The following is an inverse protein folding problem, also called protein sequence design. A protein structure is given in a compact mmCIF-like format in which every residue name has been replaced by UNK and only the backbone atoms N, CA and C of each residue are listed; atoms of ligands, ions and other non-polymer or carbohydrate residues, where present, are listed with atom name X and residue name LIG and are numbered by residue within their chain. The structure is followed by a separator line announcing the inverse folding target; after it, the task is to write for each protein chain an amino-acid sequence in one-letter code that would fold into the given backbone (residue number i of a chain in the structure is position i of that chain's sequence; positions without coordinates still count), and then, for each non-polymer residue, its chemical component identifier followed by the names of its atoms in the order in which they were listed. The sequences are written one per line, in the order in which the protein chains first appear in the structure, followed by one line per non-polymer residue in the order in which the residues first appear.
data_IF_180986541288
#
_entry.id   IF_180986541288
#
_cell.length_a   1.000
_cell.length_b   1.000
_cell.length_c   1.000
_cell.angle_alpha   90.00
_cell.angle_beta   90.00
_cell.angle_gamma   90.00
#
_symmetry.space_group_name_H-M   'P 1'
#
loop_
_entity.id
_entity.type
_entity.pdbx_description
1 polymer ?
#
# COMPACT_ATOMS: atom_id res chain seq x y z
N UNK A 1 -15.47 -11.32 -11.35
CA UNK A 1 -15.52 -12.37 -10.85
C UNK A 1 -14.66 -12.56 -9.27
N UNK A 2 -15.47 -12.84 -8.37
CA UNK A 2 -15.69 -12.62 -6.49
C UNK A 2 -14.18 -12.97 -6.35
N UNK A 3 -13.71 -12.30 -5.01
CA UNK A 3 -12.66 -12.24 -4.66
C UNK A 3 -12.79 -12.26 -2.75
N UNK A 4 -11.93 -13.22 -2.29
CA UNK A 4 -12.46 -13.64 -1.26
C UNK A 4 -10.97 -12.74 0.01
N UNK A 5 -11.54 -11.92 0.70
CA UNK A 5 -10.59 -11.27 1.83
C UNK A 5 -10.78 -11.79 3.09
N UNK A 6 -9.59 -12.33 3.51
CA UNK A 6 -9.00 -13.52 4.44
C UNK A 6 -8.08 -12.60 5.07
N UNK A 7 -7.18 -13.38 6.96
CA UNK A 7 -6.57 -12.59 7.42
C UNK A 7 -7.04 -11.32 7.92
N UNK A 8 -8.47 -11.74 7.95
CA UNK A 8 -8.61 -9.69 8.74
C UNK A 8 -8.39 -9.53 10.19
N UNK A 9 -7.52 -8.56 10.09
CA UNK A 9 -7.16 -7.95 11.60
C UNK A 9 -8.14 -6.96 11.78
N UNK A 10 -9.11 -7.08 13.05
CA UNK A 10 -10.10 -5.57 13.22
C UNK A 10 -9.29 -4.00 13.81
N UNK A 11 -9.92 -3.56 13.01
CA UNK A 11 -8.83 -1.92 13.72
C UNK A 11 -9.99 -1.07 14.27
N UNK A 12 -10.97 -1.04 13.63
CA UNK A 12 -12.30 0.15 14.43
C UNK A 12 -13.44 -0.46 13.89
N UNK A 13 -14.81 -0.55 14.75
CA UNK A 13 -16.11 -0.80 13.95
C UNK A 13 -16.03 -1.88 13.07
N UNK A 14 -16.66 -1.81 12.01
CA UNK A 14 -17.25 -2.53 10.94
C UNK A 14 -15.64 -2.66 10.19
N UNK A 15 -14.22 -1.91 10.47
CA UNK A 15 -13.14 -1.58 9.25
C UNK A 15 -11.82 -2.99 9.69
N UNK A 16 -11.74 -3.73 9.05
CA UNK A 16 -10.74 -4.57 9.08
C UNK A 16 -9.87 -4.59 7.90
N UNK A 17 -8.66 -4.79 8.63
CA UNK A 17 -7.06 -4.57 7.29
C UNK A 17 -7.06 -6.06 7.04
N UNK A 18 -6.89 -5.86 5.74
CA UNK A 18 -6.88 -6.98 4.85
C UNK A 18 -5.68 -7.61 4.40
N UNK A 19 -4.97 -8.72 4.84
CA UNK A 19 -3.75 -9.30 4.85
C UNK A 19 -3.95 -10.28 3.68
N UNK A 20 -4.46 -11.07 3.30
CA UNK A 20 -4.99 -11.69 1.74
C UNK A 20 -5.87 -11.91 0.74
N UNK A 21 -6.13 -11.99 -0.25
CA UNK A 21 -6.59 -11.89 -1.08
C UNK A 21 -7.08 -13.24 -2.23
N UNK A 22 -7.53 -13.87 -1.96
CA UNK A 22 -7.84 -14.87 -2.89
C UNK A 22 -8.37 -14.70 -4.09
N UNK A 23 -8.33 -15.28 -5.18
CA UNK A 23 -8.52 -14.64 -6.42
C UNK A 23 -9.40 -15.52 -7.03
N UNK A 24 -10.02 -16.44 -6.86
CA UNK A 24 -10.77 -17.67 -7.57
C UNK A 24 -11.28 -17.91 -6.27
N UNK A 25 -11.92 -17.95 -5.20
CA UNK A 25 -12.42 -18.24 -4.23
C UNK A 25 -13.26 -19.83 -4.50
N UNK A 26 -13.92 -19.84 -5.89
CA UNK A 26 -15.15 -20.83 -6.04
C UNK A 26 -14.57 -21.55 -7.40
N UNK A 27 -13.31 -21.66 -7.82
CA UNK A 27 -12.63 -22.33 -8.77
C UNK A 27 -12.69 -23.99 -8.38
N UNK A 28 -12.99 -24.77 -9.99
CA UNK A 28 -13.12 -25.92 -9.64
C UNK A 28 -11.81 -26.29 -9.03
N UNK A 29 -10.76 -26.10 -9.66
CA UNK A 29 -8.96 -26.62 -9.31
C UNK A 29 -8.83 -25.87 -8.46
N UNK A 30 -8.16 -24.24 -8.30
CA UNK A 30 -7.75 -23.28 -7.48
C UNK A 30 -8.44 -23.01 -6.88
N UNK A 31 -9.63 -23.03 -6.34
CA UNK A 31 -10.60 -22.77 -4.95
C UNK A 31 -10.47 -23.40 -3.62
N UNK A 32 -11.68 -22.72 -3.03
CA UNK A 32 -11.06 -23.00 -1.44
C UNK A 32 -12.16 -24.26 -1.25
N UNK A 33 -13.04 -24.97 -2.36
CA UNK A 33 -13.87 -25.98 -2.26
C UNK A 33 -14.76 -26.10 -0.92
N UNK A 34 -15.34 -24.34 -1.12
CA UNK A 34 -16.29 -24.06 -0.15
C UNK A 34 -17.34 -23.28 -0.88
N UNK A 35 -18.40 -23.14 0.09
CA UNK A 35 -19.67 -22.33 -0.11
C UNK A 35 -19.48 -21.30 0.06
N UNK A 36 -20.56 -20.26 -0.35
CA UNK A 36 -20.31 -18.96 0.22
C UNK A 36 -20.74 -18.58 1.70
N UNK A 37 -21.35 -19.16 2.38
CA UNK A 37 -21.51 -19.11 3.19
C UNK A 37 -20.92 -19.81 4.84
N UNK A 38 -19.64 -20.83 4.07
CA UNK A 38 -18.96 -21.14 5.08
C UNK A 38 -17.18 -20.16 4.79
N UNK A 39 -17.09 -19.74 3.52
CA UNK A 39 -16.01 -18.60 3.22
C UNK A 39 -16.70 -17.40 4.36
N UNK A 40 -18.21 -16.53 4.38
CA UNK A 40 -18.43 -15.71 5.43
C UNK A 40 -17.92 -16.01 6.47
N UNK A 41 -18.54 -16.88 7.12
CA UNK A 41 -17.89 -16.86 8.97
C UNK A 41 -16.70 -16.56 9.21
N UNK A 42 -15.33 -16.15 8.57
CA UNK A 42 -14.25 -15.84 8.67
C UNK A 42 -13.11 -15.25 7.45
N UNK A 43 -14.27 -14.50 6.58
CA UNK A 43 -13.43 -13.45 5.63
C UNK A 43 -15.03 -13.14 4.99
N UNK A 44 -15.01 -12.08 3.56
CA UNK A 44 -15.32 -11.06 3.34
C UNK A 44 -15.07 -11.26 2.07
N UNK A 45 -16.78 -11.71 1.10
CA UNK A 45 -16.75 -11.81 -0.35
C UNK A 45 -17.04 -10.40 -0.59
N UNK A 46 -16.43 -10.45 -1.87
CA UNK A 46 -16.67 -8.79 -2.57
C UNK A 46 -16.23 -9.63 -3.85
N UNK A 47 -17.66 -8.29 -4.98
CA UNK A 47 -17.23 -8.80 -6.19
C UNK A 47 -16.13 -7.83 -7.05
N UNK A 48 -15.57 -7.28 -6.34
CA UNK A 48 -13.67 -6.11 -7.26
C UNK A 48 -13.31 -5.33 -6.20
N UNK A 49 -12.46 -5.99 -6.13
CA UNK A 49 -11.29 -5.22 -5.98
C UNK A 49 -10.73 -3.66 -6.39
N UNK A 50 -10.46 -2.51 -5.88
CA UNK A 50 -10.28 -1.57 -6.80
C UNK A 50 -8.34 -1.66 -6.23
N UNK A 51 -7.45 -1.74 -7.10
CA UNK A 51 -6.26 -1.45 -7.21
C UNK A 51 -5.75 -0.55 -6.27
N UNK A 52 -4.60 -0.40 -5.29
CA UNK A 52 -4.29 0.77 -4.79
C UNK A 52 -3.21 1.61 -5.71
N UNK A 53 -3.59 3.06 -5.96
CA UNK A 53 -2.72 4.08 -6.43
C UNK A 53 -1.18 3.96 -5.95
N UNK A 54 -0.21 3.30 -6.70
CA UNK A 54 1.31 3.25 -6.52
C UNK A 54 1.70 4.80 -6.01
N UNK A 55 2.06 4.62 -4.50
CA UNK A 55 2.65 6.30 -4.23
C UNK A 55 4.21 5.75 -3.96
N UNK A 56 5.26 6.63 -4.92
CA UNK A 56 6.76 6.83 -4.42
C UNK A 56 6.66 6.52 -3.25
N UNK A 57 7.62 5.95 -2.40
CA UNK A 57 7.93 5.94 -0.87
C UNK A 57 6.86 5.60 -0.14
N UNK A 58 5.23 5.31 -0.56
CA UNK A 58 4.23 4.93 0.58
C UNK A 58 3.98 3.43 0.08
N UNK A 59 4.03 2.90 1.00
CA UNK A 59 3.33 1.29 1.13
C UNK A 59 1.57 1.83 1.43
N UNK A 60 0.59 0.70 0.45
CA UNK A 60 -0.76 0.78 1.01
C UNK A 60 -1.28 -0.34 1.90
N UNK A 61 -1.59 -0.05 2.71
CA UNK A 61 -2.51 -1.18 3.70
C UNK A 61 -4.43 -0.84 3.10
N UNK A 62 -4.79 -2.64 3.09
CA UNK A 62 -5.70 -2.26 2.47
C UNK A 62 -6.90 -2.72 3.75
N UNK A 63 -7.96 -1.80 3.79
CA UNK A 63 -8.75 -2.05 4.87
C UNK A 63 -10.20 -2.50 4.14
N UNK A 64 -11.29 -2.82 4.64
CA UNK A 64 -12.60 -3.60 4.29
C UNK A 64 -13.78 -2.95 5.19
N UNK A 65 -14.59 -2.50 4.66
CA UNK A 65 -15.96 -2.31 5.36
C UNK A 65 -16.84 -3.54 5.56
N UNK A 66 -16.97 -4.25 6.21
CA UNK A 66 -17.96 -5.43 6.73
C UNK A 66 -18.98 -5.46 6.51
N UNK A 67 -19.46 -4.13 6.80
CA UNK A 67 -21.09 -4.40 6.69
C UNK A 67 -21.28 -3.88 5.36
N UNK A 68 -20.46 -2.60 4.64
CA UNK A 68 -20.91 -1.99 3.75
C UNK A 68 -19.72 -3.03 2.26
N UNK A 69 -18.65 -3.95 2.52
CA UNK A 69 -18.22 -4.04 1.73
C UNK A 69 -16.98 -3.32 0.97
N UNK A 70 -17.22 -2.20 1.32
CA UNK A 70 -16.50 -1.42 0.92
C UNK A 70 -14.87 -1.39 1.35
N UNK A 71 -13.57 -0.76 0.10
CA UNK A 71 -12.59 -1.20 0.65
C UNK A 71 -11.63 0.30 0.20
N UNK A 72 -10.81 0.31 1.27
CA UNK A 72 -10.06 1.79 1.42
C UNK A 72 -8.82 1.15 1.59
N UNK A 73 -7.69 2.18 1.59
CA UNK A 73 -6.60 2.19 1.76
C UNK A 73 -6.21 3.57 2.64
N UNK A 74 -4.88 3.06 3.25
CA UNK A 74 -4.26 3.84 4.38
C UNK A 74 -2.82 3.74 3.75
N UNK A 75 -2.05 4.65 3.15
CA UNK A 75 -0.38 4.89 2.69
C UNK A 75 0.08 5.21 4.18
N UNK A 76 1.25 4.71 4.08
CA UNK A 76 2.47 3.96 5.21
C UNK A 76 3.74 4.83 4.45
N UNK A 77 4.31 6.18 4.87
CA UNK A 77 5.65 5.86 4.28
C UNK A 77 6.58 4.54 4.59
N UNK A 78 7.08 4.11 3.77
CA UNK A 78 8.34 3.23 3.96
C UNK A 78 9.63 3.66 4.35
N UNK A 79 10.04 3.88 5.17
CA UNK A 79 11.11 3.86 6.24
C UNK A 79 12.18 3.82 4.68
N UNK A 80 13.23 5.15 4.41
CA UNK A 80 14.50 4.58 3.53
C UNK A 80 15.56 3.54 4.16
N UNK A 81 15.72 3.10 3.55
CA UNK A 81 17.25 2.13 3.83
C UNK A 81 18.18 3.02 4.46
N UNK A 82 19.44 2.64 5.05
CA UNK A 82 20.05 3.57 5.42
C UNK A 82 21.44 4.15 4.06
N UNK A 83 21.23 2.82 3.14
CA UNK A 83 22.59 3.41 1.92
C UNK A 83 21.38 4.40 1.22
N UNK A 84 19.90 4.53 1.14
CA UNK A 84 18.90 5.17 0.38
C UNK A 84 18.85 6.39 1.11
N UNK A 85 18.82 6.29 2.74
CA UNK A 85 19.57 8.02 3.15
C UNK A 85 20.54 8.45 3.05
N UNK A 86 21.73 8.02 2.58
CA UNK A 86 23.09 8.31 2.82
C UNK A 86 23.24 9.07 1.43
N UNK A 87 22.51 8.19 0.25
CA UNK A 87 22.13 8.91 -1.08
C UNK A 87 21.63 9.97 -1.26
N UNK A 88 20.52 9.91 -0.76
CA UNK A 88 19.74 11.36 -0.71
C UNK A 88 20.52 12.65 -0.28
N UNK A 89 21.31 12.19 1.17
CA UNK A 89 21.91 13.26 1.65
C UNK A 89 22.85 13.51 0.93
N UNK A 90 23.67 12.72 -0.25
CA UNK A 90 24.82 13.75 -0.92
C UNK A 90 24.18 14.18 -1.97
N UNK A 91 23.64 13.53 -2.70
CA UNK A 91 22.77 13.79 -3.76
C UNK A 91 21.45 15.89 -3.16
N UNK A 92 21.59 15.89 -1.66
CA UNK A 92 21.28 17.00 -1.31
C UNK A 92 22.23 17.91 -1.06
N UNK A 93 23.14 17.39 -0.92
CA UNK A 93 24.63 18.27 -0.57
C UNK A 93 24.89 18.77 -2.02
N UNK A 94 25.24 18.13 -2.78
CA UNK A 94 25.43 18.28 -4.03
C UNK A 94 24.52 19.41 -5.15
N UNK A 95 23.25 19.30 -4.67
CA UNK A 95 22.72 20.27 -5.22
C UNK A 95 23.19 21.75 -4.17
N UNK A 96 22.97 21.11 -2.73
CA UNK A 96 23.43 22.81 -2.24
C UNK A 96 24.91 23.45 -2.66
N UNK A 97 25.76 22.51 -3.04
CA UNK A 97 27.03 23.02 -3.76
C UNK A 97 26.93 23.50 -4.56
N UNK A 98 26.30 22.52 -5.43
CA UNK A 98 25.79 23.45 -6.69
C UNK A 98 25.27 24.55 -6.43
N UNK A 99 23.98 25.03 -5.98
CA UNK A 99 23.67 26.46 -5.88
C UNK A 99 24.46 27.26 -5.27
N UNK A 100 25.01 26.91 -4.41
CA UNK A 100 26.43 27.88 -3.66
C UNK A 100 27.14 28.33 -5.20
N UNK A 101 27.82 27.60 -5.66
CA UNK A 101 28.92 27.48 -6.64
C UNK A 101 28.05 28.56 -7.89
N UNK A 102 27.05 28.91 -7.99
CA UNK A 102 26.29 29.16 -8.81
C UNK A 102 25.80 30.87 -8.13
N UNK A 103 26.06 31.00 -7.62
CA UNK A 103 25.47 31.93 -6.40
C UNK A 103 27.18 32.91 -5.92
N UNK A 104 28.02 32.27 -6.41
CA UNK A 104 29.51 32.85 -6.16
C UNK A 104 29.70 33.30 -7.59
N UNK A 105 29.19 32.55 -8.57
CA UNK A 105 29.52 32.79 -9.87
C UNK A 105 28.95 34.62 -10.57
N UNK A 106 28.15 34.43 -10.00
CA UNK A 106 26.39 35.24 -9.93
C UNK A 106 26.81 36.36 -9.48
N UNK A 107 27.51 36.25 -7.75
CA UNK A 107 28.04 37.29 -7.11
C UNK A 107 28.86 38.45 -7.23
N UNK A 108 29.78 37.76 -8.43
CA UNK A 108 31.21 38.61 -8.78
C UNK A 108 32.27 38.74 -7.95
N UNK A 109 32.57 37.49 -7.30
CA UNK A 109 33.54 37.84 -6.08
C UNK A 109 34.72 36.10 -6.27
N UNK A 110 34.82 36.48 -7.81
CA UNK A 110 36.18 36.02 -8.41
C UNK A 110 36.73 37.45 -9.19
#
# INVERSE_FOLDING_TARGET
MQKYLTGLEHKEENIYKVNLIHNMPFDKVHGLNKSAQELELNGILVDEVVEAEQREGFTSIMYVDKATKEITYEYVEIPLTPEQEALKKIKELEQENANINYALMMGGLI
#
